data_IF_354927921904
#
_entry.id   IF_354927921904
#
_cell.length_a   1.000
_cell.length_b   1.000
_cell.length_c   1.000
_cell.angle_alpha   90.00
_cell.angle_beta   90.00
_cell.angle_gamma   90.00
#
_symmetry.space_group_name_H-M   'P 1'
#
loop_
_entity.id
_entity.type
_entity.pdbx_description
1 polymer ?
#
# COMPACT_ATOMS: atom_id res chain seq x y z
N UNK A 1 -13.28 -2.34 -1.63
CA UNK A 1 -13.34 -0.73 -0.77
C UNK A 1 -12.96 -0.65 0.31
N UNK A 2 -13.09 -1.13 1.30
CA UNK A 2 -12.76 -1.01 2.55
C UNK A 2 -11.03 -0.88 3.08
N UNK A 3 -10.33 -2.54 2.09
CA UNK A 3 -9.25 -2.02 2.31
C UNK A 3 -8.29 -1.18 1.80
N UNK A 4 -9.00 -0.64 0.71
CA UNK A 4 -8.37 0.68 -0.36
C UNK A 4 -8.16 1.74 0.84
N UNK A 5 -9.58 1.75 1.35
CA UNK A 5 -9.93 2.85 2.06
C UNK A 5 -8.70 3.28 3.48
N UNK A 6 -9.05 1.90 3.98
CA UNK A 6 -7.55 1.81 4.97
C UNK A 6 -6.50 2.91 4.46
N UNK A 7 -5.96 1.75 3.31
CA UNK A 7 -4.80 2.26 2.82
C UNK A 7 -4.74 3.63 2.24
N UNK A 8 -5.67 4.20 2.02
CA UNK A 8 -5.22 5.52 1.47
C UNK A 8 -5.49 6.71 2.42
N UNK A 9 -6.28 5.83 3.76
CA UNK A 9 -5.86 7.12 5.31
C UNK A 9 -4.70 6.96 6.30
N UNK A 10 -4.34 5.14 5.96
CA UNK A 10 -3.09 5.29 6.98
C UNK A 10 -1.91 4.62 6.37
N UNK A 11 -1.86 4.33 5.10
CA UNK A 11 -1.23 3.90 4.33
C UNK A 11 -0.13 4.20 3.53
N UNK A 12 -0.76 4.98 2.35
CA UNK A 12 0.05 5.81 1.38
C UNK A 12 0.07 7.34 1.95
N UNK A 13 -0.14 8.10 3.41
CA UNK A 13 0.34 9.49 4.01
C UNK A 13 2.16 9.13 4.14
N UNK A 14 2.49 7.92 4.16
CA UNK A 14 4.24 7.53 4.59
C UNK A 14 4.83 8.39 3.37
N UNK A 15 4.35 8.48 2.18
CA UNK A 15 5.08 9.24 1.08
C UNK A 15 5.12 10.26 1.64
N UNK A 16 3.94 11.48 2.35
CA UNK A 16 4.58 12.71 2.80
C UNK A 16 4.86 13.00 4.03
N UNK A 17 5.39 12.10 4.85
CA UNK A 17 5.48 11.34 5.86
C UNK A 17 7.41 11.32 6.22
N UNK A 18 7.51 10.86 4.77
CA UNK A 18 9.32 10.68 4.37
C UNK A 18 10.19 11.60 4.45
N UNK A 19 10.21 13.12 4.19
CA UNK A 19 10.89 13.92 4.45
C UNK A 19 11.02 14.26 5.93
N UNK A 20 9.84 14.14 6.78
CA UNK A 20 9.98 14.40 7.93
C UNK A 20 10.90 13.56 8.72
N UNK A 21 11.00 12.24 8.34
CA UNK A 21 12.09 10.79 8.43
C UNK A 21 13.17 11.25 8.34
N UNK A 22 13.19 11.91 7.28
CA UNK A 22 14.38 12.12 6.57
C UNK A 22 15.28 13.17 7.46
N UNK A 23 14.75 14.33 7.57
CA UNK A 23 15.15 15.57 8.32
C UNK A 23 15.65 15.01 9.55
N UNK A 24 14.43 14.39 10.58
CA UNK A 24 14.21 13.99 12.64
C UNK A 24 15.09 12.78 12.68
N UNK A 25 14.88 11.90 11.51
CA UNK A 25 15.42 10.18 11.97
C UNK A 25 16.53 9.83 11.29
N UNK A 26 16.46 9.92 10.04
CA UNK A 26 17.90 9.75 9.45
C UNK A 26 19.18 10.97 9.26
N UNK A 27 18.45 12.32 9.75
CA UNK A 27 19.76 13.57 9.34
C UNK A 27 20.38 13.63 7.98
N UNK A 28 19.90 13.21 6.79
CA UNK A 28 19.99 13.01 5.27
C UNK A 28 19.38 14.04 4.84
N UNK A 29 18.40 15.13 5.07
CA UNK A 29 17.77 15.76 4.19
C UNK A 29 17.52 15.44 2.83
N UNK A 30 17.54 16.15 1.77
CA UNK A 30 17.07 16.08 0.81
C UNK A 30 17.78 14.85 -0.29
N UNK A 31 19.01 14.44 0.45
CA UNK A 31 19.73 13.24 -0.63
C UNK A 31 19.07 12.64 0.27
N UNK A 32 19.08 11.72 1.40
CA UNK A 32 18.13 11.12 1.57
C UNK A 32 16.97 10.77 1.46
N UNK A 33 15.59 11.66 1.00
CA UNK A 33 14.75 11.43 0.45
C UNK A 33 15.18 11.33 -0.85
N UNK A 34 15.42 11.50 -1.88
CA UNK A 34 16.16 11.33 -3.29
C UNK A 34 16.04 9.40 -3.13
N UNK A 35 17.11 9.18 -2.11
CA UNK A 35 17.23 8.11 -2.55
C UNK A 35 15.81 7.15 -1.84
N UNK A 36 15.28 7.27 -0.68
CA UNK A 36 14.36 6.15 -0.16
C UNK A 36 13.21 6.61 -1.88
N UNK A 37 13.04 7.59 -2.34
CA UNK A 37 11.42 7.90 -3.44
C UNK A 37 12.72 7.09 -4.47
N UNK A 38 13.61 7.17 -4.50
CA UNK A 38 14.06 6.17 -5.75
C UNK A 38 13.97 4.87 -5.65
N UNK A 39 14.29 4.17 -4.75
CA UNK A 39 14.41 3.08 -3.73
C UNK A 39 12.68 2.55 -4.11
N UNK A 40 11.62 3.13 -3.36
CA UNK A 40 10.02 3.06 -3.81
C UNK A 40 10.19 2.98 -5.20
N UNK A 41 10.68 3.88 -6.39
CA UNK A 41 10.39 3.96 -7.73
C UNK A 41 10.69 2.72 -8.41
N UNK A 42 11.96 2.50 -7.90
CA UNK A 42 12.11 0.80 -8.17
C UNK A 42 11.36 -0.40 -8.36
N UNK A 43 11.01 -0.33 -6.83
CA UNK A 43 10.30 -0.99 -6.16
C UNK A 43 8.55 -1.23 -7.35
N UNK A 44 8.20 0.11 -7.33
CA UNK A 44 7.28 0.52 -8.19
C UNK A 44 7.11 -0.25 -9.53
N UNK A 45 8.49 0.67 -10.46
CA UNK A 45 9.05 -0.30 -11.27
C UNK A 45 9.00 -1.67 -12.05
N UNK A 46 9.95 -2.48 -11.34
CA UNK A 46 9.70 -3.73 -10.69
C UNK A 46 8.00 -4.47 -10.66
N UNK A 47 7.29 -3.73 -10.42
CA UNK A 47 6.39 -4.29 -10.25
C UNK A 47 5.34 -3.98 -11.27
N UNK A 48 5.54 -3.28 -11.81
CA UNK A 48 5.40 -2.48 -13.43
C UNK A 48 5.06 -3.54 -14.34
N UNK A 49 6.42 -3.54 -14.36
CA UNK A 49 7.15 -4.50 -15.29
C UNK A 49 6.77 -6.17 -15.06
N UNK A 50 6.66 -6.33 -13.91
CA UNK A 50 6.75 -7.93 -13.48
C UNK A 50 4.79 -8.44 -13.99
N UNK A 51 4.34 -7.28 -13.45
CA UNK A 51 2.07 -7.32 -14.15
C UNK A 51 2.51 -7.22 -15.45
N UNK A 52 2.87 -6.35 -16.07
CA UNK A 52 3.29 -6.64 -17.67
C UNK A 52 3.78 -7.55 -18.27
N UNK A 53 4.92 -8.75 -17.66
CA UNK A 53 4.75 -10.14 -18.07
C UNK A 53 4.09 -10.98 -17.72
N UNK A 54 3.74 -11.12 -16.64
CA UNK A 54 2.78 -12.13 -16.01
C UNK A 54 1.25 -12.03 -16.77
N UNK A 55 0.66 -10.89 -17.21
CA UNK A 55 -0.02 -11.12 -18.68
C UNK A 55 -1.29 -11.34 -17.74
N UNK A 56 -2.19 -12.38 -17.74
CA UNK A 56 -3.10 -12.93 -17.10
C UNK A 56 -2.76 -13.37 -15.67
N UNK A 57 -3.09 -13.19 -14.57
CA UNK A 57 -2.92 -13.68 -13.42
C UNK A 57 -3.96 -14.63 -12.92
N UNK A 58 -3.92 -15.49 -13.15
CA UNK A 58 -5.01 -16.38 -12.51
C UNK A 58 -5.73 -16.26 -11.62
N UNK A 59 -4.76 -16.54 -10.32
CA UNK A 59 -5.43 -15.97 -9.10
C UNK A 59 -5.00 -14.34 -9.03
N UNK A 60 -6.39 -13.34 -9.14
CA UNK A 60 -5.97 -12.05 -8.57
C UNK A 60 -6.10 -11.75 -7.19
N UNK A 61 -7.09 -12.29 -6.89
CA UNK A 61 -7.12 -12.16 -5.59
C UNK A 61 -6.50 -12.79 -4.58
N UNK A 62 -5.28 -13.89 -4.73
CA UNK A 62 -4.19 -14.32 -3.70
C UNK A 62 -3.49 -13.38 -4.13
N UNK A 63 -2.93 -12.73 -5.51
CA UNK A 63 -1.79 -12.00 -5.83
C UNK A 63 -2.10 -10.64 -5.12
N UNK A 64 -3.15 -9.82 -4.75
CA UNK A 64 -3.57 -8.71 -4.58
C UNK A 64 -3.65 -8.73 -2.82
N UNK A 65 -4.05 -10.22 -2.14
CA UNK A 65 -4.13 -10.39 -0.94
C UNK A 65 -2.34 -10.43 -0.28
N UNK A 66 -1.53 -11.02 -1.21
CA UNK A 66 0.27 -11.19 -0.72
C UNK A 66 0.84 -10.03 -1.07
N UNK A 67 0.44 -9.12 -2.31
CA UNK A 67 0.90 -7.93 -2.15
C UNK A 67 0.50 -6.45 -1.33
N UNK A 68 -0.58 -6.71 -0.74
CA UNK A 68 -1.09 -5.72 0.43
C UNK A 68 -0.39 -5.99 1.65
N UNK A 69 -0.26 -7.34 2.04
CA UNK A 69 0.78 -8.34 3.12
C UNK A 69 1.91 -7.61 3.04
N UNK A 70 2.82 -7.72 1.84
CA UNK A 70 3.88 -7.13 1.56
C UNK A 70 4.38 -5.19 1.29
N UNK A 71 2.98 -5.11 1.20
CA UNK A 71 3.25 -3.02 1.61
C UNK A 71 3.18 -3.07 3.06
N UNK A 72 2.71 -3.19 3.88
CA UNK A 72 1.90 -3.39 4.99
C UNK A 72 2.97 -3.54 5.90
N UNK A 73 3.42 -4.91 5.92
CA UNK A 73 4.75 -5.73 6.49
C UNK A 73 6.30 -4.63 6.51
N UNK A 74 5.90 -4.08 5.15
CA UNK A 74 7.21 -3.06 4.77
C UNK A 74 6.75 -2.16 5.25
N UNK A 75 5.90 -1.21 5.43
CA UNK A 75 5.61 0.06 5.90
C UNK A 75 5.68 -0.08 7.22
N UNK A 76 5.12 -0.94 8.28
CA UNK A 76 5.58 -1.50 9.50
C UNK A 76 7.04 -2.00 9.65
N UNK A 77 7.83 -2.09 8.58
CA UNK A 77 8.88 -2.66 9.37
C UNK A 77 10.11 -1.40 9.34
N UNK A 78 9.45 -0.38 7.99
CA UNK A 78 10.76 0.52 7.66
C UNK A 78 10.36 1.77 8.98
N UNK A 79 8.94 1.93 9.87
CA UNK A 79 8.84 2.65 10.69
C UNK A 79 9.59 2.18 12.02
N UNK A 80 10.08 0.85 12.09
CA UNK A 80 10.75 0.40 12.99
C UNK A 80 12.16 0.66 12.67
N UNK A 81 12.86 0.39 11.36
CA UNK A 81 13.96 1.16 11.14
C UNK A 81 14.57 2.32 11.35
N UNK A 82 15.88 2.38 12.16
CA UNK A 82 16.89 3.39 12.60
C UNK A 82 18.26 3.00 11.74
N UNK A 83 18.30 2.49 10.50
CA UNK A 83 19.42 2.49 9.67
C UNK A 83 18.99 2.26 8.16
N UNK A 84 19.19 3.65 7.50
CA UNK A 84 19.43 4.29 6.29
C UNK A 84 19.28 3.08 5.56
N UNK A 85 19.97 2.44 5.63
CA UNK A 85 20.46 1.23 4.33
C UNK A 85 19.24 0.32 4.77
N UNK A 86 18.89 0.05 5.40
CA UNK A 86 17.81 -1.19 5.99
C UNK A 86 16.59 -0.42 5.34
N UNK A 87 16.13 0.80 5.44
CA UNK A 87 15.14 1.35 5.17
C UNK A 87 15.02 1.49 3.56
N UNK A 88 16.14 1.53 2.75
CA UNK A 88 16.07 2.19 1.09
C UNK A 88 15.27 0.58 1.06
N UNK A 89 15.84 -0.73 1.21
CA UNK A 89 15.83 -1.85 0.79
C UNK A 89 14.29 -2.04 1.56
N UNK A 90 13.48 -1.90 2.61
CA UNK A 90 12.49 -1.86 2.56
C UNK A 90 11.10 -1.38 2.17
N UNK A 91 11.64 -0.10 1.62
CA UNK A 91 10.72 0.76 1.10
C UNK A 91 10.65 0.68 -0.40
N UNK A 92 12.14 0.36 -1.01
CA UNK A 92 11.91 -0.87 -2.45
C UNK A 92 11.03 -1.93 -2.27
N UNK A 93 10.60 -2.55 -1.21
CA UNK A 93 9.80 -3.72 -1.00
C UNK A 93 8.44 -3.27 -1.29
N UNK A 94 8.16 -2.31 -0.21
CA UNK A 94 7.03 -1.73 0.06
C UNK A 94 6.76 -0.87 -1.43
N UNK A 95 7.19 -0.52 -1.99
CA UNK A 95 7.01 0.39 -3.22
C UNK A 95 6.23 -1.01 -4.41
N UNK A 96 7.19 -2.33 -4.58
CA UNK A 96 6.79 -2.83 -5.10
C UNK A 96 5.38 -3.61 -4.67
N UNK A 97 4.95 -3.71 -3.35
CA UNK A 97 3.78 -4.55 -2.67
C UNK A 97 2.90 -3.23 -3.16
N UNK A 98 2.75 -2.15 -3.10
CA UNK A 98 1.76 -0.62 -3.18
C UNK A 98 1.93 -0.89 -4.98
N UNK A 99 2.53 -1.15 -5.64
CA UNK A 99 2.29 -0.84 -7.22
C UNK A 99 1.09 -2.09 -7.16
N UNK A 100 2.07 -3.38 -6.89
CA UNK A 100 1.21 -4.50 -6.98
C UNK A 100 -0.13 -4.45 -6.54
N UNK A 101 -0.14 -4.14 -5.56
CA UNK A 101 -1.89 -4.38 -5.04
C UNK A 101 -2.67 -3.27 -5.56
N UNK A 102 -2.41 -2.03 -6.37
CA UNK A 102 -2.90 -0.98 -6.65
C UNK A 102 -3.31 -1.63 -8.23
N UNK A 103 -2.69 -2.24 -9.05
CA UNK A 103 -2.64 -2.85 -9.91
C UNK A 103 -4.14 -4.11 -10.14
N UNK A 104 -4.06 -4.88 -8.98
CA UNK A 104 -4.31 -6.05 -8.90
C UNK A 104 -5.78 -5.46 -8.51
N UNK A 105 -5.91 -4.53 -7.54
CA UNK A 105 -7.02 -4.10 -6.63
C UNK A 105 -8.26 -3.51 -8.14
N UNK A 106 -7.41 -2.58 -8.83
CA UNK A 106 -8.02 -1.71 -9.87
C UNK A 106 -8.47 -2.93 -11.49
N UNK A 107 -7.92 -3.73 -11.16
CA UNK A 107 -8.12 -5.12 -12.19
C UNK A 107 -9.46 -5.78 -11.63
N UNK A 108 -9.25 -6.46 -10.25
CA UNK A 108 -10.46 -7.20 -9.90
C UNK A 108 -11.64 -6.48 -9.51
N UNK A 109 -11.96 -4.72 -9.47
CA UNK A 109 -12.44 -3.84 -9.71
C UNK A 109 -13.60 -4.06 -10.74
N UNK A 110 -12.70 -4.03 -11.96
CA UNK A 110 -13.41 -3.73 -13.59
C UNK A 110 -14.11 -5.17 -13.76
N UNK A 111 -13.59 -6.30 -13.64
CA UNK A 111 -13.99 -7.44 -13.92
C UNK A 111 -15.24 -8.03 -12.69
N UNK A 112 -15.10 -7.47 -11.70
CA UNK A 112 -16.05 -8.36 -10.29
C UNK A 112 -17.40 -6.67 -11.15
N UNK A 113 -17.31 -5.93 -11.75
CA UNK A 113 -18.26 -4.99 -12.08
C UNK A 113 -19.16 -5.07 -13.41
N UNK A 114 -20.39 -5.04 -13.49
CA UNK A 114 -21.23 -5.08 -14.68
C UNK A 114 -20.76 -4.10 -15.85
N UNK A 115 -20.53 -3.69 -17.11
CA UNK A 115 -20.76 -2.73 -18.03
C UNK A 115 -21.13 -1.60 -18.07
N UNK A 116 -22.39 -1.54 -17.61
CA UNK A 116 -23.31 -0.51 -17.58
C UNK A 116 -22.80 0.16 -15.89
N UNK A 117 -22.27 -0.09 -14.58
CA UNK A 117 -22.24 0.04 -13.79
C UNK A 117 -20.96 0.23 -13.71
N UNK A 118 -19.87 -0.09 -14.87
CA UNK A 118 -18.22 0.24 -14.25
C UNK A 118 -18.25 1.73 -14.22
N UNK A 119 -18.37 2.83 -15.04
CA UNK A 119 -18.26 3.89 -14.74
C UNK A 119 -18.53 4.44 -13.66
N UNK A 120 -19.54 4.02 -12.66
CA UNK A 120 -20.24 4.67 -11.39
C UNK A 120 -19.22 3.79 -10.42
N UNK A 121 -18.75 2.75 -10.34
CA UNK A 121 -18.24 2.06 -9.58
C UNK A 121 -16.72 2.25 -9.50
N UNK A 122 -16.31 2.39 -10.76
CA UNK A 122 -14.50 3.29 -10.71
C UNK A 122 -14.06 4.69 -10.12
N UNK A 123 -15.65 5.25 -10.64
CA UNK A 123 -15.49 6.70 -9.62
C UNK A 123 -15.87 6.52 -8.28
N UNK A 124 -16.57 5.84 -7.68
CA UNK A 124 -16.28 5.74 -6.14
C UNK A 124 -14.95 5.07 -5.78
N UNK A 125 -14.22 4.34 -6.44
CA UNK A 125 -13.11 4.05 -6.48
C UNK A 125 -11.75 4.98 -6.60
N UNK A 126 -12.06 5.78 -7.53
CA UNK A 126 -10.89 6.53 -7.37
C UNK A 126 -11.31 7.55 -6.54
N UNK A 127 -12.78 8.05 -6.22
CA UNK A 127 -12.91 8.82 -4.70
C UNK A 127 -12.49 8.52 -3.29
N UNK A 128 -12.98 6.99 -3.07
CA UNK A 128 -12.17 6.13 -1.89
C UNK A 128 -10.76 6.43 -1.62
N UNK A 129 -10.04 6.02 -3.19
CA UNK A 129 -8.88 5.89 -3.34
C UNK A 129 -7.62 7.12 -3.44
N UNK A 130 -8.16 8.33 -3.98
CA UNK A 130 -7.63 9.48 -3.92
C UNK A 130 -8.08 10.49 -3.12
N UNK A 131 -9.33 10.60 -2.88
CA UNK A 131 -10.33 11.74 -2.10
C UNK A 131 -9.85 11.81 -0.61
N UNK A 132 -9.30 10.52 0.02
CA UNK A 132 -9.09 9.98 1.23
C UNK A 132 -7.90 10.36 1.57
N UNK A 133 -7.13 10.50 0.72
CA UNK A 133 -5.45 10.28 0.73
C UNK A 133 -5.29 11.62 1.42
N UNK A 134 -5.72 13.07 1.20
CA UNK A 134 -5.68 14.10 1.99
C UNK A 134 -6.44 14.40 3.59
N UNK A 135 -7.09 13.69 3.63
CA UNK A 135 -7.83 13.45 4.84
C UNK A 135 -6.86 12.34 5.57
N UNK A 136 -6.28 11.62 5.50
CA UNK A 136 -5.68 10.58 5.82
C UNK A 136 -4.06 11.29 6.29
N UNK A 137 -3.51 11.82 5.03
CA UNK A 137 -2.54 13.37 5.49
C UNK A 137 -2.32 13.78 6.70
N UNK A 138 -3.76 14.59 6.69
CA UNK A 138 -4.13 15.47 8.24
C UNK A 138 -4.29 14.70 9.19
N UNK A 139 -4.90 13.18 9.00
CA UNK A 139 -5.35 13.05 10.25
C UNK A 139 -3.75 11.88 10.71
N UNK A 140 -2.77 11.78 10.00
CA UNK A 140 -1.04 10.98 9.96
C UNK A 140 -0.27 12.45 10.52
N UNK A 141 -0.69 13.55 10.15
CA UNK A 141 0.36 14.93 9.76
C UNK A 141 -0.24 15.06 11.78
N UNK A 142 -1.08 15.41 12.24
CA UNK A 142 -1.52 15.35 13.47
C UNK A 142 -0.70 14.32 14.26
N UNK A 143 -1.63 13.20 14.46
CA UNK A 143 -0.78 11.74 14.50
C UNK A 143 0.69 11.74 14.89
N UNK A 144 1.64 12.48 14.19
CA UNK A 144 2.94 12.66 13.61
C UNK A 144 3.26 13.53 14.96
N UNK A 145 2.89 14.88 14.64
CA UNK A 145 2.95 15.76 15.74
C UNK A 145 2.67 15.39 17.44
N UNK A 146 1.75 14.86 17.71
CA UNK A 146 1.10 13.82 18.77
C UNK A 146 2.63 12.84 19.70
N UNK A 147 2.26 12.28 18.50
CA UNK A 147 3.15 10.47 19.42
C UNK A 147 4.52 10.58 18.58
N UNK A 148 4.86 11.63 17.59
CA UNK A 148 6.03 11.02 16.95
C UNK A 148 5.71 10.85 15.42
N UNK A 149 6.86 10.85 14.46
CA UNK A 149 6.45 10.60 13.04
C UNK A 149 6.66 9.19 12.63
N UNK A 150 7.65 8.13 13.69
CA UNK A 150 8.19 7.16 13.47
C UNK A 150 6.85 6.04 14.24
N UNK A 151 6.23 6.65 15.32
CA UNK A 151 5.35 5.89 15.89
C UNK A 151 4.18 5.72 15.53
N UNK A 152 3.15 7.37 14.57
CA UNK A 152 2.42 7.71 13.61
C UNK A 152 2.46 5.91 12.59
N UNK A 153 3.63 6.58 11.79
CA UNK A 153 3.71 5.40 10.61
C UNK A 153 3.93 4.25 11.50
N UNK A 154 4.02 4.18 12.48
CA UNK A 154 4.12 2.50 12.73
C UNK A 154 2.75 2.21 12.92
N UNK A 155 1.42 3.04 13.51
CA UNK A 155 0.17 2.44 13.78
C UNK A 155 -0.55 2.39 12.51
N UNK A 156 0.03 3.05 12.02
CA UNK A 156 -0.54 3.25 10.53
C UNK A 156 -0.33 1.90 9.58
N UNK A 157 0.85 1.82 9.77
CA UNK A 157 1.88 0.14 9.15
C UNK A 157 0.90 -0.89 9.68
N UNK A 158 0.75 -1.24 10.96
CA UNK A 158 0.22 -2.09 11.75
C UNK A 158 -1.73 -2.23 11.37
N UNK A 159 -1.97 -0.94 11.56
CA UNK A 159 -3.66 -1.25 10.96
C UNK A 159 -4.09 -1.71 9.21
N UNK A 160 -3.05 -1.16 8.42
CA UNK A 160 -2.74 -2.25 7.31
C UNK A 160 -2.37 -3.38 7.19
N UNK A 161 -1.71 -3.62 8.26
CA UNK A 161 -1.06 -5.36 8.13
C UNK A 161 -1.97 -6.09 8.62
N UNK A 162 -2.51 -5.48 9.80
CA UNK A 162 -4.02 -6.36 10.35
C UNK A 162 -5.24 -6.36 9.39
N UNK A 163 -5.60 -5.04 8.64
CA UNK A 163 -6.37 -5.63 7.79
C UNK A 163 -6.21 -6.04 6.31
N UNK A 164 -5.07 -6.11 5.82
CA UNK A 164 -4.96 -6.79 5.27
C UNK A 164 -4.36 -8.53 5.31
N UNK A 165 -4.05 -8.81 6.57
CA UNK A 165 -3.97 -10.35 7.08
C UNK A 165 -5.47 -10.58 7.54
N UNK A 166 -6.72 -10.17 7.99
CA UNK A 166 -7.93 -10.07 7.47
C UNK A 166 -8.93 -10.49 6.52
N UNK A 167 -8.05 -9.69 5.56
CA UNK A 167 -8.41 -9.50 3.94
C UNK A 167 -8.12 -11.06 3.35
N UNK A 168 -6.73 -11.49 4.00
CA UNK A 168 -5.76 -12.97 3.62
C UNK A 168 -6.76 -13.78 3.78
N UNK A 169 -7.23 -13.70 5.04
CA UNK A 169 -7.51 -15.12 5.84
C UNK A 169 -8.96 -15.14 5.20
N UNK A 170 -9.69 -14.08 5.02
CA UNK A 170 -11.43 -14.12 4.71
C UNK A 170 -11.30 -14.31 2.94
N UNK A 171 -10.39 -13.97 2.47
CA UNK A 171 -10.65 -14.41 0.70
C UNK A 171 -9.87 -15.83 -0.01
N UNK A 172 -8.66 -15.59 0.81
CA UNK A 172 -7.83 -17.08 0.35
C UNK A 172 -8.74 -18.25 1.36
N UNK A 173 -8.83 -18.35 2.63
CA UNK A 173 -9.91 -19.40 2.64
C UNK A 173 -11.19 -20.07 1.74
N UNK A 174 -11.77 -19.00 1.50
CA UNK A 174 -12.61 -18.91 0.54
C UNK A 174 -12.66 -19.46 -0.95
N UNK A 175 -10.92 -19.48 -1.39
CA UNK A 175 -10.27 -19.34 -2.55
C UNK A 175 -10.19 -21.33 -2.57
N UNK A 176 -9.59 -22.04 -1.17
CA UNK A 176 -9.16 -23.52 -0.90
C UNK A 176 -10.59 -23.95 -0.64
N UNK A 177 -11.65 -22.99 -0.20
CA UNK A 177 -12.81 -23.86 -0.19
C UNK A 177 -14.22 -23.86 -1.16
N UNK A 178 -13.63 -23.39 -2.56
CA UNK A 178 -14.03 -23.46 -3.51
C UNK A 178 -15.12 -22.45 -3.93
N UNK A 179 -15.38 -21.30 -2.82
CA UNK A 179 -16.51 -20.26 -2.69
C UNK A 179 -16.17 -19.39 -3.45
N UNK A 180 -14.58 -18.77 -3.40
CA UNK A 180 -14.30 -17.48 -3.68
C UNK A 180 -14.80 -17.11 -5.66
N UNK A 181 -14.97 -15.32 -5.22
CA UNK A 181 -14.77 -14.74 -6.43
C UNK A 181 -13.91 -15.40 -7.39
N UNK A 182 -14.54 -15.56 -8.10
CA UNK A 182 -14.35 -16.83 -9.83
C UNK A 182 -14.02 -17.93 -9.50
N UNK A 183 -14.74 -18.67 -9.32
CA UNK A 183 -14.92 -20.18 -8.95
C UNK A 183 -16.59 -20.52 -9.56
#
# INVERSE_FOLDING_TARGET
>A
MILIAIFSIVGLPYINLLPVFTAEIFHRGAKGLGFLVGASGIGALTAALGIAVMGNIENKTRFMSIAALFFSAALFAFSLSKTFWISIVVIAIGGWGMVSYLAAANSFIQVSVPDELRGRVMSVYSFVFLGLVPVGNSIMGVAADMVGTADAVMLGGLICLLASAVFARRYLGKLDDGTGPGA
#
